data_IF_505796856212
#
_entry.id   IF_505796856212
#
_cell.length_a   1.000
_cell.length_b   1.000
_cell.length_c   1.000
_cell.angle_alpha   90.00
_cell.angle_beta   90.00
_cell.angle_gamma   90.00
#
_symmetry.space_group_name_H-M   'P 1'
#
loop_
_entity.id
_entity.type
_entity.pdbx_description
1 polymer ?
#
# COMPACT_ATOMS: atom_id res chain seq x y z
N UNK A 1 -9.25 40.04 87.52
CA UNK A 1 -8.70 38.90 86.77
C UNK A 1 -8.43 39.11 85.61
N UNK A 2 -7.35 38.97 84.87
CA UNK A 2 -6.79 39.13 83.68
C UNK A 2 -6.90 37.90 82.90
N UNK A 3 -7.62 37.08 82.29
CA UNK A 3 -7.75 35.99 81.33
C UNK A 3 -6.53 36.18 80.21
N UNK A 4 -5.70 35.16 79.83
CA UNK A 4 -4.53 35.73 78.90
C UNK A 4 -4.99 34.55 77.89
N UNK A 5 -5.36 35.54 76.80
CA UNK A 5 -5.47 34.64 75.39
C UNK A 5 -4.51 34.33 74.62
N UNK A 6 -4.09 32.70 74.78
CA UNK A 6 -3.37 32.06 74.25
C UNK A 6 -3.38 31.73 72.85
N UNK A 7 -2.84 32.68 71.51
CA UNK A 7 -2.89 32.48 70.47
C UNK A 7 -2.25 30.77 70.04
N UNK A 8 -3.71 30.32 69.44
CA UNK A 8 -3.49 28.82 68.98
C UNK A 8 -2.41 29.01 67.57
N UNK A 9 -1.16 28.94 67.85
CA UNK A 9 -0.49 28.87 66.55
C UNK A 9 -0.73 27.23 65.59
N UNK A 10 -1.30 27.88 64.33
CA UNK A 10 -2.09 27.28 63.70
C UNK A 10 -0.95 25.93 63.20
N UNK A 11 -1.37 25.25 63.18
CA UNK A 11 -0.38 23.97 62.70
C UNK A 11 -0.46 23.11 61.37
N UNK A 12 -0.67 24.30 60.45
CA UNK A 12 -0.08 23.93 58.64
C UNK A 12 0.68 23.51 57.94
N UNK A 13 1.61 23.79 58.85
CA UNK A 13 3.10 22.93 58.31
C UNK A 13 2.90 20.96 58.11
N UNK A 14 2.33 20.78 59.49
CA UNK A 14 1.88 19.49 59.46
C UNK A 14 0.87 18.62 59.11
N UNK A 15 -0.45 19.79 58.37
CA UNK A 15 -1.47 19.38 57.11
C UNK A 15 -1.09 19.18 56.20
N UNK A 16 -0.35 20.38 55.47
CA UNK A 16 0.13 20.11 53.84
C UNK A 16 1.18 18.84 54.22
N UNK A 17 2.04 18.02 54.76
CA UNK A 17 2.69 17.24 54.83
C UNK A 17 1.77 15.79 54.47
N UNK A 18 0.29 16.02 55.57
CA UNK A 18 -0.42 14.53 55.36
C UNK A 18 -0.96 14.93 54.01
N UNK A 19 -1.54 15.84 53.12
CA UNK A 19 -2.09 15.81 52.51
C UNK A 19 -0.97 15.71 50.77
N UNK A 20 -0.20 15.92 50.60
CA UNK A 20 0.95 15.28 50.43
C UNK A 20 1.30 14.12 50.47
N UNK A 21 1.33 13.49 51.47
CA UNK A 21 1.45 12.22 51.68
C UNK A 21 0.19 11.10 51.32
N UNK A 22 -1.35 11.66 51.42
CA UNK A 22 -2.12 10.99 51.14
C UNK A 22 -2.28 11.61 49.14
N UNK A 23 -1.73 12.55 48.47
CA UNK A 23 -2.12 12.54 46.99
C UNK A 23 -0.81 11.87 46.29
N UNK A 24 0.19 12.54 46.58
CA UNK A 24 1.54 11.33 45.89
C UNK A 24 1.27 10.04 45.59
N UNK A 25 0.48 9.36 46.65
CA UNK A 25 0.48 7.61 45.90
C UNK A 25 -0.71 7.62 44.91
N UNK A 26 -1.51 8.19 44.66
CA UNK A 26 -2.41 8.38 44.23
C UNK A 26 -2.14 9.46 42.58
N UNK A 27 -1.48 10.15 42.48
CA UNK A 27 -0.95 10.25 41.53
C UNK A 27 0.26 9.59 40.93
N UNK A 28 1.44 9.04 41.32
CA UNK A 28 2.13 7.75 41.56
C UNK A 28 1.18 7.27 40.19
N UNK A 29 -0.11 6.30 40.51
CA UNK A 29 -0.77 4.98 40.73
C UNK A 29 -1.69 5.76 39.06
N UNK A 30 -1.96 6.77 39.20
CA UNK A 30 -2.71 7.86 37.95
C UNK A 30 -1.54 7.61 36.63
N UNK A 31 -0.16 7.76 36.89
CA UNK A 31 1.03 8.42 36.08
C UNK A 31 1.43 7.17 35.57
N UNK A 32 1.69 6.60 35.91
CA UNK A 32 2.21 4.94 36.03
C UNK A 32 1.25 4.34 35.31
N UNK A 33 -0.35 4.01 35.30
CA UNK A 33 -1.41 4.05 34.95
C UNK A 33 -1.55 4.17 33.21
N UNK A 34 -1.32 5.57 33.50
CA UNK A 34 -1.55 6.38 31.63
C UNK A 34 -0.51 5.97 31.04
N UNK A 35 0.78 5.53 31.46
CA UNK A 35 2.21 5.41 30.78
C UNK A 35 1.95 3.71 30.40
N UNK A 36 1.63 2.82 31.24
CA UNK A 36 1.22 1.45 31.08
C UNK A 36 0.14 1.29 29.97
N UNK A 37 -1.05 1.81 29.71
CA UNK A 37 -1.71 2.22 29.01
C UNK A 37 -1.19 2.78 27.72
N UNK A 38 -0.42 3.67 27.78
CA UNK A 38 0.44 3.86 26.07
C UNK A 38 1.19 3.23 25.95
N UNK A 39 2.32 2.17 26.79
CA UNK A 39 3.14 1.55 26.16
C UNK A 39 1.91 0.05 25.35
N UNK A 40 0.51 0.00 25.99
CA UNK A 40 0.14 -1.21 25.64
C UNK A 40 -0.12 -0.73 24.32
N UNK A 41 -0.98 0.32 24.37
CA UNK A 41 -1.17 0.21 22.60
C UNK A 41 -0.47 0.86 21.50
N UNK A 42 1.00 1.22 21.98
CA UNK A 42 2.07 1.64 21.21
C UNK A 42 2.61 0.34 20.66
N UNK A 43 2.77 -0.59 21.58
CA UNK A 43 3.24 -2.06 21.21
C UNK A 43 1.99 -2.96 20.09
N UNK A 44 0.52 -2.33 20.85
CA UNK A 44 -0.70 -3.07 19.13
C UNK A 44 -0.26 -2.74 18.19
N UNK A 45 -0.19 -1.04 18.41
CA UNK A 45 0.24 -0.50 16.76
C UNK A 45 1.77 -1.02 16.31
N UNK A 46 2.47 -1.30 17.06
CA UNK A 46 3.95 -1.86 16.55
C UNK A 46 3.83 -3.40 15.97
N UNK A 47 3.40 -4.11 16.76
CA UNK A 47 3.08 -5.68 16.17
C UNK A 47 1.70 -5.24 14.68
N UNK A 48 0.93 -4.66 14.95
CA UNK A 48 0.13 -4.62 13.72
C UNK A 48 0.76 -3.89 12.39
N UNK A 49 1.73 -2.89 12.38
CA UNK A 49 2.25 -2.13 11.56
C UNK A 49 3.20 -3.26 11.14
N UNK A 50 4.39 -3.67 11.96
CA UNK A 50 5.32 -4.83 11.80
C UNK A 50 4.48 -5.96 10.28
N UNK A 51 3.68 -6.67 10.65
CA UNK A 51 3.03 -7.95 10.06
C UNK A 51 2.56 -7.00 8.78
N UNK A 52 1.98 -5.90 8.87
CA UNK A 52 1.40 -5.36 7.74
C UNK A 52 2.77 -5.35 6.60
N UNK A 53 3.52 -4.66 7.31
CA UNK A 53 4.65 -4.18 6.16
C UNK A 53 5.55 -5.64 5.91
N UNK A 54 5.70 -6.52 6.98
CA UNK A 54 6.29 -7.82 6.05
C UNK A 54 5.91 -8.31 5.20
N UNK A 55 4.42 -8.08 5.49
CA UNK A 55 4.00 -9.21 4.57
C UNK A 55 3.96 -8.67 3.15
N UNK A 56 3.58 -7.25 3.21
CA UNK A 56 4.02 -6.14 2.21
C UNK A 56 4.82 -6.41 1.09
N UNK A 57 6.11 -6.11 2.43
CA UNK A 57 7.67 -6.83 1.05
C UNK A 57 7.40 -7.58 0.48
N UNK A 58 7.58 -8.75 1.48
CA UNK A 58 7.13 -10.63 0.74
C UNK A 58 6.27 -10.76 -0.46
N UNK A 59 5.11 -9.69 -0.62
CA UNK A 59 4.57 -9.87 -1.85
C UNK A 59 4.90 -9.03 -2.97
N UNK A 60 5.98 -8.25 -2.74
CA UNK A 60 6.91 -7.51 -3.91
C UNK A 60 7.16 -9.09 -5.26
N UNK A 61 6.71 -8.46 -6.30
CA UNK A 61 7.30 -8.98 -7.93
C UNK A 61 8.97 -8.64 -7.97
N UNK A 62 9.28 -9.92 -8.12
CA UNK A 62 10.85 -9.80 -8.83
C UNK A 62 11.99 -10.48 -7.38
N UNK A 63 12.70 -10.50 -7.77
CA UNK A 63 14.02 -10.92 -6.88
C UNK A 63 15.38 -10.18 -6.71
N UNK A 64 15.88 -10.54 -5.29
CA UNK A 64 17.29 -9.75 -5.16
C UNK A 64 17.91 -10.65 -4.79
N UNK A 65 19.26 -10.94 -5.42
CA UNK A 65 20.26 -11.72 -5.20
C UNK A 65 19.68 -13.27 -5.82
N UNK A 66 19.14 -13.62 -6.66
CA UNK A 66 18.50 -14.50 -7.04
C UNK A 66 17.46 -15.39 -6.17
N UNK A 67 17.00 -14.42 -5.50
CA UNK A 67 15.68 -15.12 -4.16
C UNK A 67 14.42 -14.09 -4.42
N UNK A 68 13.58 -14.70 -4.66
CA UNK A 68 12.04 -14.01 -4.61
C UNK A 68 11.61 -13.23 -3.39
N UNK A 69 11.12 -12.40 -3.67
CA UNK A 69 10.74 -11.54 -2.24
C UNK A 69 9.64 -12.14 -1.29
N UNK A 70 8.97 -13.13 -1.57
CA UNK A 70 8.53 -14.09 -0.96
C UNK A 70 9.45 -15.03 0.23
N UNK A 71 10.57 -15.49 -0.95
CA UNK A 71 11.46 -16.75 -0.16
C UNK A 71 12.22 -15.82 0.29
N UNK A 72 12.52 -14.39 0.61
CA UNK A 72 13.53 -13.89 1.56
C UNK A 72 13.18 -13.89 2.48
N UNK A 73 13.19 -14.80 3.57
CA UNK A 73 12.25 -15.13 4.56
C UNK A 73 13.53 -13.69 6.19
N UNK A 74 14.76 -13.56 5.13
CA UNK A 74 15.79 -12.37 6.63
C UNK A 74 15.13 -11.45 6.59
N UNK A 75 14.99 -10.85 4.85
CA UNK A 75 14.35 -9.33 4.68
C UNK A 75 12.88 -9.52 5.18
N UNK A 76 12.14 -10.21 5.04
CA UNK A 76 10.61 -9.96 5.58
C UNK A 76 10.73 -9.96 6.93
N UNK A 77 11.77 -10.33 8.18
CA UNK A 77 11.89 -10.72 9.18
C UNK A 77 12.50 -8.74 9.72
N UNK A 78 13.53 -8.53 8.72
CA UNK A 78 13.92 -7.12 9.17
C UNK A 78 12.87 -6.21 8.81
N UNK A 79 12.56 -6.38 7.75
CA UNK A 79 11.19 -5.29 7.63
C UNK A 79 10.09 -5.33 8.70
N UNK A 80 9.92 -6.50 9.39
CA UNK A 80 8.85 -6.63 10.26
C UNK A 80 9.99 -5.73 11.63
N UNK A 81 10.57 -6.23 11.66
CA UNK A 81 11.98 -5.58 12.99
C UNK A 81 11.98 -4.40 13.10
N UNK A 82 11.81 -3.33 11.87
CA UNK A 82 11.97 -1.94 11.52
C UNK A 82 10.82 -0.97 12.44
N UNK A 83 9.71 -1.44 12.46
CA UNK A 83 8.76 -1.26 13.22
C UNK A 83 8.97 -1.54 14.93
N UNK A 84 10.17 -2.24 15.31
CA UNK A 84 10.39 -3.27 17.12
C UNK A 84 11.19 -1.94 18.05
N UNK A 85 10.77 -0.33 17.87
CA UNK A 85 11.93 0.69 18.01
C UNK A 85 11.62 0.37 19.39
N UNK A 86 10.73 0.58 20.68
CA UNK A 86 10.35 0.15 21.92
C UNK A 86 10.07 -1.21 22.45
N UNK A 87 10.15 -2.01 21.16
CA UNK A 87 9.35 -3.25 21.61
C UNK A 87 10.06 -4.77 20.95
N UNK A 88 10.49 -5.27 22.06
CA UNK A 88 11.01 -6.90 21.40
C UNK A 88 9.95 -7.62 20.48
N UNK A 89 9.98 -8.20 19.60
CA UNK A 89 9.45 -9.06 18.88
C UNK A 89 9.79 -10.75 19.68
N UNK A 90 8.67 -10.97 19.85
CA UNK A 90 9.56 -12.39 20.77
C UNK A 90 9.21 -13.93 19.04
N UNK A 91 8.44 -13.46 18.40
CA UNK A 91 8.41 -14.54 17.06
C UNK A 91 7.51 -13.55 15.81
N UNK A 92 8.22 -14.21 14.78
CA UNK A 92 7.57 -13.41 13.33
C UNK A 92 7.76 -14.39 12.54
N UNK A 93 6.42 -15.47 12.49
CA UNK A 93 5.95 -16.35 12.12
C UNK A 93 5.65 -15.99 10.60
N UNK A 94 6.14 -16.34 9.45
CA UNK A 94 6.17 -16.79 7.75
C UNK A 94 5.17 -17.80 7.05
N UNK A 95 4.01 -18.07 6.65
CA UNK A 95 3.23 -18.83 5.73
C UNK A 95 2.72 -18.15 5.04
N UNK A 96 2.01 -19.25 4.24
CA UNK A 96 1.51 -19.36 2.76
C UNK A 96 -0.46 -19.91 2.53
N UNK A 97 -1.18 -19.24 1.97
CA UNK A 97 -2.11 -20.09 1.45
C UNK A 97 -2.70 -19.70 0.33
N UNK A 98 -3.60 -20.81 -0.02
CA UNK A 98 -3.96 -20.31 -1.54
C UNK A 98 -5.60 -19.07 -1.65
N UNK A 99 -5.75 -18.35 -0.65
CA UNK A 99 -6.46 -17.78 -0.37
C UNK A 99 -7.62 -18.32 0.67
N UNK A 100 -8.85 -17.97 0.94
CA UNK A 100 -9.99 -18.16 2.08
C UNK A 100 -11.33 -19.13 0.91
N UNK A 101 -11.73 -19.83 1.11
CA UNK A 101 -12.81 -20.29 0.82
C UNK A 101 -14.26 -19.60 0.97
N UNK A 102 -15.30 -19.86 0.26
CA UNK A 102 -16.63 -19.04 0.63
C UNK A 102 -17.03 -18.89 1.94
N UNK A 103 -16.50 -20.18 2.65
CA UNK A 103 -16.70 -19.71 4.01
C UNK A 103 -15.65 -19.46 4.99
N UNK A 104 -14.97 -18.65 4.44
CA UNK A 104 -13.68 -18.02 5.25
C UNK A 104 -12.82 -18.83 5.46
N UNK A 105 -12.66 -19.98 5.57
CA UNK A 105 -11.42 -21.27 5.94
C UNK A 105 -10.71 -20.99 4.75
N UNK A 106 -8.81 -21.16 5.51
CA UNK A 106 -8.35 -20.91 4.83
C UNK A 106 -7.63 -22.27 3.72
N UNK A 107 -7.34 -22.30 2.23
CA UNK A 107 -7.04 -22.98 1.46
C UNK A 107 -5.44 -23.93 1.68
N UNK A 108 -4.91 -24.82 1.75
CA UNK A 108 -3.61 -24.70 1.76
C UNK A 108 -2.91 -25.26 0.67
N UNK A 109 -1.88 -24.90 0.80
CA UNK A 109 -0.91 -25.00 -0.06
C UNK A 109 -0.15 -26.39 0.05
N UNK A 110 -0.30 -27.63 -0.71
CA UNK A 110 0.75 -29.23 -0.32
C UNK A 110 1.99 -28.79 0.52
N UNK A 111 2.02 -29.21 1.42
CA UNK A 111 3.12 -29.65 2.38
C UNK A 111 3.45 -28.12 3.12
N UNK A 112 2.41 -26.91 3.16
CA UNK A 112 2.54 -26.33 3.75
C UNK A 112 1.87 -25.48 4.53
N UNK A 113 1.90 -25.70 5.79
CA UNK A 113 0.43 -25.46 7.13
C UNK A 113 0.12 -24.13 7.05
N UNK A 114 -1.02 -23.41 6.95
CA UNK A 114 -1.24 -22.41 6.70
C UNK A 114 -2.11 -21.55 7.37
N UNK A 115 -1.58 -22.06 8.81
CA UNK A 115 -1.62 -21.32 10.39
C UNK A 115 -0.82 -20.64 10.32
N UNK A 116 -0.94 -19.22 10.51
CA UNK A 116 0.01 -18.06 10.83
C UNK A 116 0.89 -18.18 12.04
N UNK A 117 0.14 -19.57 12.89
CA UNK A 117 1.46 -19.90 13.88
C UNK A 117 2.30 -20.71 13.38
N UNK A 118 2.60 -20.97 12.25
CA UNK A 118 3.57 -21.70 11.67
C UNK A 118 4.46 -20.97 10.59
N UNK A 119 5.37 -21.51 10.71
CA UNK A 119 6.86 -21.14 9.76
C UNK A 119 7.27 -21.80 8.70
N UNK A 120 6.78 -21.42 7.74
CA UNK A 120 7.05 -22.38 6.41
C UNK A 120 8.18 -21.65 5.61
N UNK A 121 8.43 -20.51 5.85
CA UNK A 121 9.63 -19.73 5.10
C UNK A 121 10.81 -20.19 4.90
N UNK A 122 11.86 -20.50 4.30
CA UNK A 122 11.28 -20.28 2.81
C UNK A 122 10.47 -21.31 2.26
N UNK A 123 10.25 -21.06 0.78
CA UNK A 123 8.68 -21.86 0.32
C UNK A 123 9.08 -22.26 -1.16
N UNK A 124 9.35 -23.57 -1.54
CA UNK A 124 9.83 -24.00 -3.23
C UNK A 124 8.41 -23.61 -3.88
N UNK A 125 9.45 -23.47 -5.26
CA UNK A 125 8.71 -22.57 -5.98
C UNK A 125 7.97 -23.47 -6.77
N UNK A 126 7.69 -24.76 -6.61
CA UNK A 126 6.71 -25.82 -7.70
C UNK A 126 6.31 -25.67 -7.15
N UNK A 127 5.17 -25.15 -6.16
CA UNK A 127 4.63 -25.22 -5.44
C UNK A 127 3.01 -24.31 -5.90
N UNK A 128 4.17 -22.61 -5.56
CA UNK A 128 3.56 -21.76 -5.65
C UNK A 128 2.84 -21.70 -6.69
N UNK A 129 1.94 -20.24 -6.75
CA UNK A 129 1.00 -20.43 -7.85
C UNK A 129 0.77 -18.39 -7.67
N UNK A 130 0.59 -17.72 -8.71
CA UNK A 130 0.17 -16.40 -9.09
C UNK A 130 -1.17 -16.27 -8.43
N UNK A 131 -1.28 -15.43 -7.49
CA UNK A 131 -2.42 -15.32 -6.48
C UNK A 131 -2.62 -15.79 -5.30
N UNK A 132 -1.53 -16.83 -5.27
CA UNK A 132 -1.49 -17.42 -3.63
C UNK A 132 -0.69 -16.11 -2.80
N UNK A 133 -1.01 -16.49 -1.63
CA UNK A 133 -0.93 -15.47 -0.34
C UNK A 133 0.25 -15.65 1.02
N UNK A 134 0.92 -14.89 0.79
CA UNK A 134 1.82 -14.60 2.16
C UNK A 134 1.45 -13.87 3.24
N UNK A 135 1.51 -14.77 4.01
CA UNK A 135 0.76 -14.59 5.73
C UNK A 135 2.41 -14.24 6.43
N UNK A 136 2.16 -13.15 7.01
CA UNK A 136 3.16 -12.93 8.37
C UNK A 136 2.52 -12.34 9.66
N UNK A 137 2.40 -13.55 10.96
CA UNK A 137 2.23 -13.09 12.16
C UNK A 137 3.65 -12.61 13.03
N UNK A 138 3.03 -11.20 13.59
CA UNK A 138 3.69 -10.77 14.72
C UNK A 138 3.27 -11.05 15.92
N UNK A 139 4.19 -11.40 16.91
CA UNK A 139 3.99 -11.80 18.09
C UNK A 139 4.81 -11.16 19.09
N UNK A 140 4.44 -10.02 20.17
CA UNK A 140 5.06 -9.58 21.14
C UNK A 140 4.63 -9.42 22.64
N UNK A 141 5.20 -10.05 23.79
CA UNK A 141 4.58 -9.99 24.91
C UNK A 141 4.88 -8.90 25.62
N UNK A 142 3.65 -8.42 26.82
CA UNK A 142 2.83 -6.88 27.22
C UNK A 142 3.69 -7.81 29.06
N UNK A 143 4.71 -7.37 28.98
CA UNK A 143 4.74 -7.05 30.91
C UNK A 143 4.72 -6.14 31.74
N UNK A 144 3.51 -6.04 32.25
CA UNK A 144 3.75 -4.64 33.09
C UNK A 144 5.07 -4.19 34.00
N UNK A 145 5.33 -3.02 33.93
CA UNK A 145 6.56 -2.73 35.07
C UNK A 145 6.43 -2.72 35.99
N UNK A 146 5.11 -2.31 36.97
CA UNK A 146 4.49 -2.44 38.22
C UNK A 146 3.73 -3.54 38.21
N UNK A 147 4.15 -4.26 39.24
CA UNK A 147 3.54 -5.83 39.86
C UNK A 147 2.33 -5.62 40.89
N UNK A 148 1.93 -4.18 41.20
CA UNK A 148 1.09 -3.60 41.69
C UNK A 148 -0.47 -4.38 41.71
N UNK A 149 -0.76 -4.10 40.23
CA UNK A 149 -2.19 -5.11 40.02
C UNK A 149 -1.66 -6.43 39.63
N UNK A 150 -1.86 -7.59 39.38
CA UNK A 150 -1.87 -8.84 39.02
C UNK A 150 -2.27 -9.01 37.52
N UNK A 151 -1.94 -8.49 37.08
CA UNK A 151 -2.06 -8.52 35.70
C UNK A 151 -0.99 -9.68 34.84
N UNK A 152 -1.81 -10.57 34.37
CA UNK A 152 -0.87 -12.01 33.74
C UNK A 152 0.07 -11.06 32.45
N UNK A 153 1.08 -11.69 32.01
CA UNK A 153 1.93 -11.22 30.87
C UNK A 153 0.51 -11.67 29.64
N UNK A 154 0.66 -10.70 28.76
CA UNK A 154 -0.08 -10.73 27.64
C UNK A 154 0.45 -10.88 26.03
N UNK A 155 -0.01 -11.87 25.75
CA UNK A 155 0.95 -12.05 24.08
C UNK A 155 0.02 -11.26 22.83
N UNK A 156 0.72 -10.11 22.56
CA UNK A 156 0.08 -9.48 21.70
C UNK A 156 0.53 -10.10 20.25
N UNK A 157 -0.59 -10.42 19.10
CA UNK A 157 -0.33 -10.97 18.24
C UNK A 157 -1.57 -9.87 17.13
N UNK A 158 -0.27 -10.08 16.03
CA UNK A 158 -1.11 -9.55 14.21
C UNK A 158 -0.98 -10.07 13.52
N UNK A 159 -1.38 -10.82 12.73
CA UNK A 159 -1.19 -11.16 11.32
C UNK A 159 -1.73 -10.99 10.25
N UNK A 160 -0.92 -10.51 8.94
CA UNK A 160 -1.40 -9.80 7.67
C UNK A 160 -1.38 -10.73 6.59
N UNK A 161 -2.57 -10.46 5.65
CA UNK A 161 -1.86 -11.23 4.38
C UNK A 161 -1.90 -10.62 3.63
N UNK A 162 -1.33 -11.05 2.30
CA UNK A 162 -1.10 -10.30 0.49
C UNK A 162 -0.95 -11.45 -0.27
N UNK A 163 -1.80 -11.16 -1.01
CA UNK A 163 -1.34 -11.73 -2.40
C UNK A 163 -0.26 -11.42 -3.15
N UNK A 164 0.91 -12.39 -3.84
CA UNK A 164 1.40 -11.94 -4.80
C UNK A 164 1.75 -12.48 -6.08
N UNK A 165 2.77 -12.28 -6.80
CA UNK A 165 2.78 -12.30 -7.95
C UNK A 165 4.05 -12.86 -8.66
N UNK A 166 4.38 -14.43 -9.13
CA UNK A 166 5.73 -14.86 -8.87
C UNK A 166 6.69 -14.71 -9.70
N UNK A 167 5.57 -14.43 -11.53
CA UNK A 167 5.80 -13.54 -12.68
C UNK A 167 4.73 -13.81 -13.52
N UNK A 168 4.38 -12.45 -13.99
CA UNK A 168 3.58 -12.56 -15.15
C UNK A 168 4.65 -12.55 -16.66
N UNK A 169 4.25 -13.37 -17.38
CA UNK A 169 5.37 -13.63 -18.73
C UNK A 169 4.82 -12.28 -19.45
N UNK A 170 5.70 -11.35 -19.44
CA UNK A 170 6.16 -10.28 -20.02
C UNK A 170 6.55 -10.92 -21.59
N UNK A 171 5.64 -11.08 -22.47
CA UNK A 171 5.43 -11.52 -23.87
C UNK A 171 5.78 -9.94 -24.65
N UNK A 172 7.41 -10.05 -24.83
CA UNK A 172 7.86 -8.95 -25.47
C UNK A 172 8.75 -9.33 -25.92
N UNK A 173 9.40 -8.75 -27.53
CA UNK A 173 10.41 -9.17 -27.90
C UNK A 173 11.35 -7.64 -28.18
N UNK A 174 11.77 -7.73 -26.80
CA UNK A 174 12.58 -6.21 -26.83
C UNK A 174 13.13 -5.74 -25.12
N UNK A 175 13.80 -6.11 -25.07
CA UNK A 175 14.54 -5.25 -23.64
C UNK A 175 14.06 -3.78 -24.04
N UNK A 176 13.35 -3.27 -23.51
CA UNK A 176 12.85 -2.02 -23.46
C UNK A 176 14.36 -0.88 -23.72
N UNK A 177 14.85 -1.01 -24.53
CA UNK A 177 16.34 0.05 -24.62
C UNK A 177 15.93 1.65 -24.94
N UNK A 178 14.27 1.70 -24.43
CA UNK A 178 13.43 2.83 -25.12
C UNK A 178 14.19 3.94 -23.55
N UNK A 179 13.87 3.19 -22.19
CA UNK A 179 14.02 3.88 -21.22
C UNK A 179 15.82 4.57 -21.00
N UNK A 180 15.80 5.44 -21.82
CA UNK A 180 16.70 6.95 -20.81
C UNK A 180 16.44 7.35 -20.32
N UNK A 181 17.05 7.46 -18.95
CA UNK A 181 16.40 8.50 -17.62
C UNK A 181 16.47 9.70 -18.37
N UNK A 182 15.44 10.17 -18.47
CA UNK A 182 15.23 11.96 -19.18
C UNK A 182 15.93 12.55 -18.59
N UNK A 183 16.72 12.06 -17.16
CA UNK A 183 17.66 13.14 -16.68
C UNK A 183 18.69 11.64 -15.64
N UNK A 184 19.62 11.69 -15.77
CA UNK A 184 20.04 10.45 -14.37
C UNK A 184 20.10 10.99 -12.97
N UNK A 185 19.30 12.18 -13.19
CA UNK A 185 18.90 13.55 -11.68
C UNK A 185 17.39 12.90 -11.35
N UNK A 186 17.24 11.90 -9.55
CA UNK A 186 15.97 11.44 -9.11
C UNK A 186 15.02 12.26 -9.55
N UNK A 187 13.77 12.01 -9.86
CA UNK A 187 12.71 12.93 -9.51
C UNK A 187 12.97 13.60 -7.71
N UNK A 188 13.11 14.99 -8.06
CA UNK A 188 12.43 15.21 -6.61
C UNK A 188 10.95 14.88 -6.05
N UNK A 189 11.20 14.20 -5.08
CA UNK A 189 10.67 14.00 -4.04
C UNK A 189 10.12 15.61 -3.71
N UNK A 190 8.49 15.61 -3.47
CA UNK A 190 8.03 16.97 -2.65
C UNK A 190 8.55 16.68 -1.34
N UNK A 191 10.01 16.35 -0.68
CA UNK A 191 10.43 16.65 0.45
C UNK A 191 10.23 18.35 0.55
N UNK A 192 8.88 18.23 2.07
CA UNK A 192 9.11 19.65 2.32
C UNK A 192 10.23 19.83 3.40
N UNK A 193 11.52 20.39 3.29
CA UNK A 193 12.32 20.70 3.49
C UNK A 193 11.62 21.88 4.95
N UNK A 194 11.24 21.01 5.99
CA UNK A 194 11.42 21.74 7.15
C UNK A 194 13.21 22.33 7.26
N UNK A 195 13.24 23.60 7.03
CA UNK A 195 14.02 24.75 6.85
C UNK A 195 14.66 24.48 7.97
N UNK A 196 16.45 24.03 7.68
CA UNK A 196 17.58 24.19 9.04
C UNK A 196 16.83 24.65 10.46
N UNK A 197 16.59 24.07 11.44
CA UNK A 197 17.04 24.39 12.59
C UNK A 197 17.98 23.40 12.87
N UNK A 198 19.56 23.97 13.78
CA UNK A 198 20.84 23.09 13.92
C UNK A 198 20.36 22.29 15.47
N UNK A 199 20.13 21.16 14.79
CA UNK A 199 20.50 20.16 16.45
C UNK A 199 21.58 20.08 17.30
N UNK A 200 21.78 20.60 18.21
CA UNK A 200 23.04 20.70 18.78
C UNK A 200 23.36 19.59 19.28
N UNK A 201 24.29 18.91 18.74
CA UNK A 201 24.67 17.50 19.72
C UNK A 201 25.35 18.38 20.95
N UNK A 202 24.85 17.67 22.29
CA UNK A 202 25.54 17.74 22.82
C UNK A 202 26.99 17.32 23.17
N UNK A 203 28.13 17.90 22.85
CA UNK A 203 29.65 17.09 23.17
C UNK A 203 29.84 17.73 24.17
N UNK A 204 30.20 16.65 25.34
CA UNK A 204 30.70 17.27 26.68
C UNK A 204 32.49 17.00 26.36
N UNK A 205 32.66 18.55 26.46
CA UNK A 205 33.94 19.02 26.61
C UNK A 205 34.92 19.43 28.22
N UNK A 206 35.23 18.45 29.10
CA UNK A 206 35.64 19.13 29.99
C UNK A 206 36.51 19.92 29.75
N UNK A 207 37.37 21.16 29.66
CA UNK A 207 38.36 22.08 30.05
C UNK A 207 38.79 22.62 31.11
N UNK A 208 39.82 22.73 31.84
CA UNK A 208 40.23 22.95 32.72
C UNK A 208 40.99 24.69 32.58
N UNK A 209 40.66 25.79 33.00
CA UNK A 209 41.16 26.91 33.08
C UNK A 209 41.75 27.12 34.27
N UNK A 210 43.20 27.08 34.12
CA UNK A 210 44.13 27.74 35.41
C UNK A 210 44.11 29.99 35.02
N UNK A 211 43.65 30.11 36.03
CA UNK A 211 44.39 31.22 36.51
C UNK A 211 45.21 32.73 35.81
N UNK A 212 44.21 34.11 35.67
CA UNK A 212 44.98 34.94 36.74
C UNK A 212 44.26 36.26 35.71
N UNK A 213 43.52 37.23 36.99
CA UNK A 213 43.17 38.31 36.58
C UNK A 213 41.88 39.26 37.68
N UNK A 214 42.52 39.74 38.73
CA UNK A 214 41.22 40.35 39.22
C UNK A 214 40.95 41.26 38.73
N UNK A 215 39.24 41.39 38.88
CA UNK A 215 38.39 42.53 38.87
C UNK A 215 37.02 42.10 39.18
N UNK A 216 36.21 42.91 40.71
CA UNK A 216 34.77 42.63 40.99
C UNK A 216 34.57 43.15 40.77
N UNK A 217 33.14 42.97 39.50
CA UNK A 217 31.98 43.70 38.98
C UNK A 217 30.93 43.58 39.26
N UNK A 218 30.43 43.63 40.35
CA UNK A 218 28.71 43.31 41.07
C UNK A 218 27.68 44.29 39.71
N UNK A 219 27.33 42.83 39.05
CA UNK A 219 26.05 42.94 38.43
C UNK A 219 24.80 42.25 38.65
N UNK A 220 23.95 42.76 39.49
CA UNK A 220 22.09 42.48 40.05
C UNK A 220 21.65 41.33 38.95
N UNK A 221 21.54 40.49 39.02
CA UNK A 221 20.36 39.45 38.28
C UNK A 221 19.43 40.39 38.01
N UNK A 222 18.74 40.81 36.73
CA UNK A 222 17.21 41.04 36.18
C UNK A 222 16.91 40.05 35.95
N UNK A 223 15.56 39.49 36.26
CA UNK A 223 15.20 38.47 35.94
C UNK A 223 14.00 39.12 35.18
N UNK A 224 14.25 38.82 33.54
CA UNK A 224 13.05 39.42 32.63
C UNK A 224 12.72 37.77 32.55
N UNK A 225 11.31 37.81 32.80
CA UNK A 225 10.60 36.48 32.10
C UNK A 225 10.79 36.23 30.55
N UNK A 226 10.91 35.71 29.98
CA UNK A 226 10.91 35.30 28.39
C UNK A 226 9.00 35.05 28.02
N UNK A 227 8.68 35.69 27.14
CA UNK A 227 7.49 35.57 26.70
C UNK A 227 6.88 34.20 26.28
N UNK A 228 5.55 33.52 27.00
CA UNK A 228 5.29 32.58 27.49
C UNK A 228 4.19 32.55 25.70
N UNK A 229 4.89 31.57 25.12
CA UNK A 229 3.68 31.15 24.03
C UNK A 229 2.51 30.58 24.42
N UNK A 230 2.05 31.71 24.48
CA UNK A 230 0.37 31.33 24.50
C UNK A 230 0.07 30.17 23.36
N UNK A 231 -0.11 28.78 23.11
CA UNK A 231 -0.42 28.18 21.89
C UNK A 231 -2.23 28.37 22.01
N UNK A 232 -2.77 29.43 21.62
CA UNK A 232 -3.74 29.91 21.31
C UNK A 232 -4.48 28.53 20.51
N UNK A 233 -5.24 27.56 20.81
CA UNK A 233 -6.16 26.65 20.16
C UNK A 233 -6.64 27.36 19.12
N UNK A 234 -5.95 26.96 18.10
CA UNK A 234 -6.16 27.05 16.03
C UNK A 234 -7.27 25.98 16.37
N UNK A 235 -8.53 26.46 15.96
CA UNK A 235 -9.53 25.85 15.81
C UNK A 235 -9.28 25.17 14.32
N UNK A 236 -8.66 23.98 14.22
CA UNK A 236 -8.30 22.80 13.10
C UNK A 236 -9.86 23.01 12.59
N UNK A 237 -9.91 23.64 11.37
CA UNK A 237 -11.46 23.31 10.58
C UNK A 237 -11.28 21.94 10.74
N UNK A 238 -12.44 21.36 10.96
CA UNK A 238 -12.98 20.16 10.95
C UNK A 238 -12.96 19.53 9.68
N UNK A 239 -12.65 18.67 9.39
CA UNK A 239 -12.47 18.19 8.19
C UNK A 239 -13.62 17.93 7.40
N UNK A 240 -13.58 19.10 6.62
CA UNK A 240 -14.54 18.76 5.48
C UNK A 240 -14.67 17.60 5.11
N UNK A 241 -15.57 16.73 5.32
CA UNK A 241 -16.15 15.54 4.72
C UNK A 241 -16.49 15.77 3.42
N UNK A 242 -15.67 16.10 2.43
CA UNK A 242 -15.77 16.06 1.23
C UNK A 242 -16.44 14.33 0.76
N UNK A 243 -17.48 14.40 0.74
CA UNK A 243 -18.09 12.49 0.43
C UNK A 243 -17.09 12.26 -0.44
N UNK A 244 -15.68 11.25 -0.51
CA UNK A 244 -15.63 10.31 -1.40
C UNK A 244 -16.91 9.64 -1.81
N UNK A 245 -16.65 10.63 -3.11
CA UNK A 245 -17.71 10.04 -4.44
C UNK A 245 -16.81 9.01 -4.56
N UNK A 246 -17.56 7.45 -3.69
CA UNK A 246 -17.38 6.21 -4.21
C UNK A 246 -17.95 6.48 -5.68
N UNK A 247 -17.25 5.93 -6.47
CA UNK A 247 -18.42 5.85 -7.75
C UNK A 247 -19.12 4.99 -7.41
N UNK A 248 -20.47 5.58 -8.08
CA UNK A 248 -21.49 4.56 -7.92
C UNK A 248 -21.51 3.35 -8.82
N UNK A 249 -21.16 2.34 -8.59
CA UNK A 249 -20.80 0.74 -9.86
C UNK A 249 -22.02 1.38 -10.82
N UNK A 250 -21.70 1.37 -11.91
CA UNK A 250 -22.39 1.45 -13.24
C UNK A 250 -22.80 -0.04 -13.71
N UNK A 251 -23.94 -0.29 -13.54
CA UNK A 251 -24.81 -1.57 -13.95
C UNK A 251 -23.90 -2.12 -15.34
N UNK A 252 -23.46 -3.13 -15.68
CA UNK A 252 -22.96 -3.09 -17.02
C UNK A 252 -23.87 -4.96 -17.21
N UNK A 253 -25.08 -5.28 -16.63
CA UNK A 253 -25.45 -6.44 -16.71
C UNK A 253 -27.10 -6.26 -17.21
N UNK A 254 -27.50 -7.25 -18.17
CA UNK A 254 -28.59 -7.48 -19.01
C UNK A 254 -29.02 -6.62 -19.21
N UNK A 255 -30.01 -5.08 -19.64
CA UNK A 255 -30.33 -4.62 -20.70
C UNK A 255 -29.63 -3.10 -20.05
N UNK A 256 -28.79 -3.11 -19.64
CA UNK A 256 -27.99 -1.76 -19.57
C UNK A 256 -26.41 -2.70 -19.82
N UNK A 257 -26.28 -3.32 -20.40
CA UNK A 257 -25.15 -4.05 -20.65
C UNK A 257 -24.54 -3.66 -21.85
N UNK A 258 -23.36 -3.90 -22.18
CA UNK A 258 -22.36 -3.97 -23.32
C UNK A 258 -22.37 -4.83 -24.31
N UNK A 259 -22.97 -4.81 -24.96
CA UNK A 259 -22.79 -5.57 -26.56
C UNK A 259 -22.19 -5.28 -27.38
N UNK A 260 -22.19 -6.46 -28.40
CA UNK A 260 -21.36 -6.59 -30.08
C UNK A 260 -22.44 -7.04 -30.62
N UNK A 261 -21.73 -6.28 -31.86
CA UNK A 261 -22.36 -6.92 -33.07
C UNK A 261 -21.28 -8.36 -33.51
N UNK A 262 -22.06 -9.22 -34.71
CA UNK A 262 -20.72 -9.81 -35.70
C UNK A 262 -19.26 -9.33 -35.96
N UNK A 263 -18.65 -10.20 -35.94
CA UNK A 263 -16.87 -9.76 -36.48
C UNK A 263 -17.03 -9.68 -37.89
N UNK A 264 -16.69 -8.68 -38.60
CA UNK A 264 -17.11 -8.19 -40.22
C UNK A 264 -15.34 -8.13 -40.31
N UNK A 265 -15.08 -9.05 -41.59
CA UNK A 265 -13.77 -8.29 -42.40
C UNK A 265 -13.70 -8.15 -43.72
N UNK A 266 -13.74 -7.25 -44.12
CA UNK A 266 -13.81 -6.17 -45.33
C UNK A 266 -12.69 -5.69 -45.84
N UNK A 267 -11.57 -5.74 -46.96
CA UNK A 267 -10.75 -5.71 -47.62
C UNK A 267 -9.39 -5.93 -46.35
N UNK A 268 -8.92 -5.19 -46.12
CA UNK A 268 -7.51 -4.66 -45.15
C UNK A 268 -8.45 -4.44 -43.42
N UNK A 269 -9.76 -4.86 -43.71
CA UNK A 269 -10.27 -3.97 -41.76
C UNK A 269 -11.07 -5.39 -41.61
N UNK A 270 -10.79 -5.46 -40.27
CA UNK A 270 -10.93 -6.20 -38.83
C UNK A 270 -12.16 -5.58 -38.60
N UNK A 271 -13.62 -5.74 -38.01
CA UNK A 271 -14.16 -4.35 -37.15
C UNK A 271 -15.52 -5.38 -36.85
N UNK A 272 -15.95 -4.97 -35.51
CA UNK A 272 -16.87 -5.11 -34.93
C UNK A 272 -17.91 -4.33 -34.46
N UNK A 273 -18.81 -4.35 -34.15
CA UNK A 273 -19.67 -3.20 -33.77
C UNK A 273 -20.09 -3.32 -32.10
N UNK A 274 -19.99 -2.52 -31.57
CA UNK A 274 -20.21 -2.23 -29.80
C UNK A 274 -21.05 -1.58 -29.57
N UNK A 275 -22.36 -1.99 -28.99
CA UNK A 275 -23.53 -0.92 -28.53
C UNK A 275 -23.82 -0.94 -26.75
N UNK A 276 -23.35 0.07 -26.14
CA UNK A 276 -22.92 0.09 -24.61
C UNK A 276 -24.54 1.14 -24.46
N UNK A 277 -25.50 0.33 -23.83
CA UNK A 277 -26.46 0.82 -23.63
C UNK A 277 -26.04 1.08 -21.69
N UNK A 278 -25.14 1.43 -20.92
CA UNK A 278 -25.02 1.71 -19.79
C UNK A 278 -25.48 3.51 -19.70
N UNK A 279 -25.57 4.12 -20.74
CA UNK A 279 -25.84 5.60 -20.60
C UNK A 279 -24.98 6.42 -20.00
N UNK A 280 -23.64 5.48 -20.52
CA UNK A 280 -22.54 6.28 -19.84
C UNK A 280 -21.20 5.87 -20.40
N UNK A 281 -19.88 6.78 -20.68
CA UNK A 281 -19.35 6.60 -21.10
C UNK A 281 -17.83 5.51 -20.35
N UNK A 282 -17.67 4.37 -20.97
CA UNK A 282 -16.95 3.36 -20.24
C UNK A 282 -15.56 3.69 -20.31
N UNK A 283 -14.69 3.51 -19.50
CA UNK A 283 -12.62 2.96 -19.59
C UNK A 283 -12.81 1.28 -19.83
N UNK A 284 -12.20 1.54 -21.03
CA UNK A 284 -11.43 0.25 -20.97
C UNK A 284 -10.19 -0.33 -20.66
N UNK A 285 -9.67 -1.09 -19.85
CA UNK A 285 -8.37 -2.08 -19.22
C UNK A 285 -7.45 -2.60 -20.00
N UNK A 286 -8.18 -2.84 -21.34
CA UNK A 286 -7.15 -3.54 -22.35
C UNK A 286 -8.09 -4.15 -23.54
N UNK A 287 -7.06 -4.29 -24.28
CA UNK A 287 -7.74 -4.52 -26.00
C UNK A 287 -6.76 -5.26 -26.23
N UNK A 288 -7.49 -6.91 -26.42
CA UNK A 288 -6.54 -7.76 -27.01
C UNK A 288 -7.45 -8.20 -28.61
N UNK A 289 -6.56 -8.72 -29.44
CA UNK A 289 -6.77 -9.22 -31.21
C UNK A 289 -6.05 -10.42 -31.35
N UNK A 290 -6.62 -11.16 -31.65
CA UNK A 290 -6.36 -12.59 -32.31
C UNK A 290 -6.56 -12.60 -33.95
N UNK A 291 -5.50 -12.80 -34.53
CA UNK A 291 -6.06 -13.39 -35.84
C UNK A 291 -5.36 -14.51 -36.99
N UNK A 292 -5.93 -14.83 -38.15
CA UNK A 292 -4.98 -15.64 -39.03
C UNK A 292 -3.53 -14.59 -39.77
N UNK A 293 -2.09 -14.36 -38.92
CA UNK A 293 -1.38 -13.76 -39.09
C UNK A 293 -0.58 -14.46 -40.71
N UNK A 294 -0.85 -16.10 -40.40
CA UNK A 294 0.29 -16.77 -41.30
C UNK A 294 0.11 -16.73 -42.98
N UNK A 295 -1.85 -16.99 -42.37
CA UNK A 295 -2.28 -17.29 -44.04
C UNK A 295 -3.90 -16.43 -44.37
N UNK A 296 -3.81 -15.94 -43.44
CA UNK A 296 -4.87 -14.54 -43.30
C UNK A 296 -5.03 -13.90 -44.37
N UNK A 297 -3.69 -13.58 -45.19
CA UNK A 297 -3.16 -12.24 -46.60
C UNK A 297 -3.64 -12.43 -47.89
N UNK A 298 -3.82 -11.68 -48.31
CA UNK A 298 -3.63 -11.25 -50.00
C UNK A 298 -3.24 -10.57 -50.31
N UNK A 299 -1.82 -10.46 -50.34
CA UNK A 299 -0.86 -9.60 -50.92
C UNK A 299 0.76 -10.09 -51.05
N UNK A 300 2.00 -9.03 -50.85
CA UNK A 300 2.93 -9.27 -51.81
C UNK A 300 3.86 -10.15 -50.39
N UNK A 301 2.96 -9.83 -49.01
CA UNK A 301 3.74 -9.62 -47.88
C UNK A 301 3.31 -11.19 -46.89
N UNK A 302 4.45 -11.88 -46.46
CA UNK A 302 3.99 -13.43 -46.37
C UNK A 302 3.14 -13.15 -44.76
N UNK A 303 2.76 -12.62 -44.68
CA UNK A 303 2.38 -12.54 -43.13
C UNK A 303 1.53 -11.03 -42.70
N UNK A 304 0.37 -11.07 -42.09
CA UNK A 304 -0.56 -9.86 -41.92
C UNK A 304 -0.35 -9.10 -40.86
N UNK A 305 -0.26 -7.91 -40.46
CA UNK A 305 0.55 -7.14 -39.66
C UNK A 305 -0.35 -5.98 -39.37
N UNK A 306 -1.00 -6.25 -38.25
CA UNK A 306 -1.71 -4.90 -37.53
C UNK A 306 -0.94 -3.93 -37.41
N UNK A 307 -1.43 -2.92 -38.53
CA UNK A 307 -0.93 -1.38 -38.62
C UNK A 307 -1.91 -0.27 -37.46
N UNK A 308 -3.13 -0.30 -37.73
CA UNK A 308 -3.76 0.15 -36.24
C UNK A 308 -4.98 -0.39 -36.01
N UNK A 309 -5.22 0.49 -35.20
CA UNK A 309 -6.60 0.35 -34.23
C UNK A 309 -7.40 1.10 -34.19
N UNK A 310 -8.86 1.17 -33.94
CA UNK A 310 -8.84 2.51 -33.61
C UNK A 310 -10.78 2.33 -33.14
N UNK A 311 -11.24 2.79 -31.87
CA UNK A 311 -12.74 2.63 -31.40
C UNK A 311 -12.93 3.82 -31.51
N UNK A 312 -14.34 4.30 -32.24
CA UNK A 312 -15.18 5.93 -32.54
C UNK A 312 -13.72 6.43 -33.41
N UNK A 313 -13.71 8.25 -32.40
CA UNK A 313 -12.09 8.63 -33.02
C UNK A 313 -10.77 8.70 -32.27
N UNK A 314 -11.06 7.19 -31.24
CA UNK A 314 -9.86 6.91 -30.65
C UNK A 314 -8.76 6.34 -31.46
N UNK A 315 -7.40 6.45 -32.01
CA UNK A 315 -6.59 5.43 -32.91
C UNK A 315 -5.49 5.09 -32.37
N UNK A 316 -5.21 4.35 -32.34
CA UNK A 316 -3.65 3.92 -32.06
C UNK A 316 -2.82 3.34 -33.48
N UNK A 317 -1.57 3.67 -33.80
CA UNK A 317 -0.92 3.37 -34.53
C UNK A 317 0.36 2.30 -34.12
N UNK A 318 0.78 1.25 -35.16
CA UNK A 318 1.83 0.76 -34.67
C UNK A 318 2.27 -0.70 -35.79
N UNK A 319 2.87 -1.23 -35.69
CA UNK A 319 2.93 -2.52 -36.29
C UNK A 319 3.10 -3.59 -35.55
N UNK A 320 2.27 -4.85 -35.69
CA UNK A 320 1.90 -5.93 -34.85
C UNK A 320 2.25 -7.14 -35.99
N UNK A 321 3.15 -8.06 -35.42
CA UNK A 321 3.76 -9.14 -36.49
C UNK A 321 3.70 -10.56 -35.77
N UNK A 322 2.90 -10.36 -35.09
CA UNK A 322 2.06 -11.76 -34.36
C UNK A 322 0.70 -12.43 -34.74
N UNK A 323 0.28 -13.56 -33.99
CA UNK A 323 -1.02 -13.90 -34.56
C UNK A 323 -2.15 -13.61 -33.30
N UNK A 324 -1.80 -12.80 -32.16
CA UNK A 324 -2.59 -12.38 -31.47
C UNK A 324 -1.75 -11.41 -31.04
N UNK A 325 -2.13 -10.68 -29.95
CA UNK A 325 -1.57 -9.16 -29.07
C UNK A 325 -2.56 -8.57 -28.08
N UNK A 326 -1.88 -8.25 -27.29
CA UNK A 326 -2.55 -7.04 -26.23
C UNK A 326 -2.21 -5.83 -27.03
N UNK A 327 -2.58 -5.26 -26.91
CA UNK A 327 -2.42 -3.75 -27.78
C UNK A 327 -2.18 -2.91 -26.74
N UNK A 328 -0.49 -2.98 -26.93
CA UNK A 328 -0.19 -1.74 -25.65
C UNK A 328 -0.20 -0.29 -25.97
N UNK A 329 -0.40 0.37 -24.83
CA UNK A 329 -0.88 1.94 -24.59
C UNK A 329 -2.41 2.29 -25.80
N UNK A 330 -3.22 1.06 -26.05
CA UNK A 330 -4.53 1.58 -26.17
C UNK A 330 -5.82 1.56 -25.64
N UNK A 331 -6.00 2.28 -24.71
CA UNK A 331 -6.85 2.65 -23.56
C UNK A 331 -8.45 3.35 -24.53
N UNK A 332 -8.89 2.94 -25.09
CA UNK A 332 -9.89 3.77 -25.80
C UNK A 332 -11.33 4.18 -24.60
N UNK A 333 -12.33 4.95 -24.35
CA UNK A 333 -13.30 4.86 -24.35
C UNK A 333 -14.28 4.53 -25.00
N UNK A 334 -15.31 3.96 -24.60
CA UNK A 334 -16.14 3.63 -24.84
C UNK A 334 -17.52 4.26 -24.94
N UNK A 335 -18.18 5.08 -26.12
CA UNK A 335 -19.14 5.88 -26.14
C UNK A 335 -20.51 5.59 -25.42
N UNK A 336 -21.51 6.18 -24.86
CA UNK A 336 -22.50 5.50 -24.68
C UNK A 336 -23.54 5.53 -26.05
N UNK A 337 -23.91 4.14 -26.38
CA UNK A 337 -24.85 3.83 -27.66
C UNK A 337 -23.96 3.22 -28.80
N UNK A 338 -24.06 3.13 -30.12
CA UNK A 338 -23.34 2.57 -30.93
C UNK A 338 -21.93 2.79 -31.27
N UNK A 339 -20.78 2.20 -31.75
CA UNK A 339 -19.70 2.35 -31.81
C UNK A 339 -18.98 1.31 -32.54
N UNK A 340 -17.73 1.02 -33.85
CA UNK A 340 -17.18 0.60 -33.93
C UNK A 340 -15.88 0.64 -33.37
N UNK A 341 -15.62 -1.02 -33.19
CA UNK A 341 -14.27 -1.32 -33.19
C UNK A 341 -13.40 -1.54 -34.53
N UNK A 342 -12.05 -0.94 -35.11
CA UNK A 342 -11.41 -1.30 -36.57
C UNK A 342 -10.15 -1.43 -36.26
N UNK A 343 -9.87 -2.57 -37.03
CA UNK A 343 -8.34 -3.18 -37.01
C UNK A 343 -7.71 -2.87 -38.61
N UNK A 344 -6.53 -2.20 -38.73
CA UNK A 344 -6.30 -2.12 -40.42
C UNK A 344 -5.21 -3.00 -40.07
N UNK A 345 -5.16 -4.00 -41.30
CA UNK A 345 -3.62 -4.53 -41.79
C UNK A 345 -2.91 -3.90 -42.96
N UNK A 346 -1.41 -4.58 -42.94
CA UNK A 346 -0.95 -3.96 -43.64
C UNK A 346 -1.16 -4.27 -45.43
N UNK A 347 -1.92 -5.11 -45.36
CA UNK A 347 -2.06 -5.87 -46.68
C UNK A 347 -3.91 -6.51 -46.47
N UNK A 348 -4.76 -7.07 -47.72
CA UNK A 348 -6.06 -7.67 -47.27
C UNK A 348 -5.71 -8.87 -46.91
N UNK A 349 -6.89 -8.78 -45.77
CA UNK A 349 -7.18 -9.57 -45.08
C UNK A 349 -8.19 -10.56 -45.85
N UNK A 350 -8.48 -11.68 -46.27
CA UNK A 350 -9.38 -12.66 -47.21
C UNK A 350 -9.51 -14.44 -46.63
N UNK A 351 -8.91 -14.66 -45.69
CA UNK A 351 -8.83 -15.87 -44.90
C UNK A 351 -8.88 -16.02 -43.86
N UNK A 352 -10.25 -16.64 -43.20
CA UNK A 352 -10.36 -16.98 -41.57
C UNK A 352 -10.04 -18.11 -41.98
N UNK A 353 -9.93 -18.32 -40.46
CA UNK A 353 -9.60 -19.71 -39.57
C UNK A 353 -10.34 -19.69 -38.90
N UNK A 354 -11.01 -19.08 -38.29
CA UNK A 354 -12.00 -19.17 -37.22
C UNK A 354 -11.36 -19.15 -35.72
N UNK A 355 -10.08 -18.57 -36.22
CA UNK A 355 -9.16 -18.18 -34.64
C UNK A 355 -9.51 -16.11 -34.55
N UNK A 356 -9.82 -15.95 -35.07
CA UNK A 356 -10.67 -14.28 -35.08
C UNK A 356 -10.88 -14.34 -33.78
N UNK A 357 -10.58 -13.30 -33.38
CA UNK A 357 -11.30 -13.16 -31.65
C UNK A 357 -10.83 -11.21 -31.03
N UNK A 358 -11.82 -10.64 -31.10
CA UNK A 358 -11.61 -9.59 -30.23
C UNK A 358 -11.97 -9.45 -28.88
N UNK A 359 -11.24 -9.07 -27.68
CA UNK A 359 -11.75 -9.16 -26.49
C UNK A 359 -11.23 -7.57 -25.74
N UNK A 360 -12.16 -7.03 -25.68
CA UNK A 360 -12.25 -6.11 -24.73
C UNK A 360 -12.45 -5.57 -23.12
N UNK A 361 -11.77 -5.76 -22.07
CA UNK A 361 -11.72 -5.77 -21.09
C UNK A 361 -11.90 -4.39 -20.71
N UNK A 362 -13.33 -3.98 -19.68
CA UNK A 362 -13.15 -2.62 -19.13
C UNK A 362 -13.63 -2.60 -17.67
N UNK A 363 -12.26 -1.55 -17.89
CA UNK A 363 -11.80 -1.10 -16.24
C UNK A 363 -12.84 -0.02 -15.86
N UNK A 364 -14.15 0.40 -16.01
CA UNK A 364 -15.24 0.95 -15.47
C UNK A 364 -15.53 0.33 -13.93
N UNK A 365 -15.82 0.73 -13.00
CA UNK A 365 -16.38 0.00 -11.79
C UNK A 365 -17.65 -0.69 -12.00
N UNK A 366 -18.16 -1.78 -11.68
CA UNK A 366 -18.93 -2.16 -12.07
C UNK A 366 -19.36 -3.31 -13.38
N UNK A 367 -18.18 -3.21 -14.10
CA UNK A 367 -18.36 -3.06 -15.69
C UNK A 367 -16.99 -4.67 -15.61
N UNK A 368 -16.08 -4.87 -14.66
CA UNK A 368 -15.11 -5.68 -14.73
C UNK A 368 -15.45 -7.35 -15.21
N UNK A 369 -16.31 -7.41 -14.56
CA UNK A 369 -16.54 -8.75 -15.11
C UNK A 369 -17.60 -8.88 -16.39
N UNK A 370 -17.70 -8.11 -17.14
CA UNK A 370 -18.54 -7.96 -18.54
C UNK A 370 -17.74 -7.42 -19.45
N UNK A 371 -16.60 -8.33 -19.72
CA UNK A 371 -15.49 -7.95 -21.21
C UNK A 371 -16.62 -8.12 -22.24
N UNK A 372 -16.48 -7.36 -23.25
CA UNK A 372 -16.92 -7.71 -24.54
C UNK A 372 -15.91 -8.84 -25.29
N UNK A 373 -16.49 -10.12 -25.72
CA UNK A 373 -15.74 -10.80 -26.26
C UNK A 373 -16.58 -11.62 -27.66
N UNK A 374 -15.88 -11.27 -28.86
CA UNK A 374 -16.66 -11.71 -30.10
C UNK A 374 -17.31 -12.88 -30.02
N UNK A 375 -16.43 -13.80 -29.40
CA UNK A 375 -16.74 -15.24 -29.15
C UNK A 375 -17.96 -15.77 -28.17
N UNK A 376 -18.93 -14.87 -27.32
CA UNK A 376 -19.83 -14.69 -26.81
C UNK A 376 -20.81 -14.34 -27.36
#
# INVERSE_FOLDING_TARGET
>A
MKISSKTHHKNTRAQAMVEFMLALPLLLVLIYGTIEVARLVFIFSSVANASRQAARYGSGAGEIDDVAFYQDCEAIREVANRSAYIVDFDEINITYDRGVNQNGEQIPISNVDPDPQSDACPIEDDVIRNGDRIIVQVSANYEPIISVIPIEPVQIVSASARTFLISIPILGSALPSGFSAETATPSKFPTSILTDTPTAFLTFTSTNIPSSGNTPVRLTPSFTLPPTLTFTPSKTPLPTYTASITPTPISCSGLTGVFHGPLEITGNIMEMDIINNTGHTLLTAQVYLEWNHDTGHKGNDPTLHLTQASLASQTWNGDIQTPSAYITAFYPFIPPGDSTIRFNFNQSYNLTDGTERIIITIGTPGCINYPVDSRN
#
